data_IF_611741405607
#
_entry.id   IF_611741405607
#
_cell.length_a   1.000
_cell.length_b   1.000
_cell.length_c   1.000
_cell.angle_alpha   90.00
_cell.angle_beta   90.00
_cell.angle_gamma   90.00
#
_symmetry.space_group_name_H-M   'P 1'
#
loop_
_entity.id
_entity.type
_entity.pdbx_description
1 polymer ?
#
# COMPACT_ATOMS: atom_id res chain seq x y z
N UNK A 1 -3.31 64.82 26.19
CA UNK A 1 -3.82 64.37 25.23
C UNK A 1 -4.81 63.60 25.06
N UNK A 2 -5.25 63.10 26.27
CA UNK A 2 -6.35 62.10 26.28
C UNK A 2 -7.65 63.11 27.21
N UNK A 3 -7.67 64.33 27.34
CA UNK A 3 -8.86 65.21 27.58
C UNK A 3 -9.80 64.89 27.12
N UNK A 4 -10.17 64.29 25.76
CA UNK A 4 -11.45 64.52 25.36
C UNK A 4 -12.33 63.45 25.07
N UNK A 5 -13.34 63.63 25.53
CA UNK A 5 -14.36 62.21 25.87
C UNK A 5 -14.14 61.40 24.13
N UNK A 6 -14.16 62.03 23.10
CA UNK A 6 -14.40 61.64 22.21
C UNK A 6 -12.70 60.78 21.68
N UNK A 7 -11.74 61.12 22.15
CA UNK A 7 -10.82 60.29 21.57
C UNK A 7 -10.07 59.29 22.63
N UNK A 8 -11.03 59.09 24.23
CA UNK A 8 -11.49 57.97 24.91
C UNK A 8 -12.15 57.34 24.30
N UNK A 9 -13.31 57.46 23.59
CA UNK A 9 -14.15 56.50 23.26
C UNK A 9 -13.77 55.60 21.87
N UNK A 10 -13.08 56.43 21.09
CA UNK A 10 -12.31 55.91 19.88
C UNK A 10 -11.34 55.05 20.05
N UNK A 11 -10.24 55.01 21.57
CA UNK A 11 -9.45 54.40 21.99
C UNK A 11 -9.80 53.24 22.36
N UNK A 12 -11.07 53.08 23.49
CA UNK A 12 -11.80 52.39 24.06
C UNK A 12 -12.33 51.17 22.54
N UNK A 13 -12.75 51.67 21.93
CA UNK A 13 -13.29 50.89 20.77
C UNK A 13 -12.10 50.68 19.64
N UNK A 14 -11.47 50.86 19.26
CA UNK A 14 -10.17 50.90 18.44
C UNK A 14 -9.43 49.51 19.29
N UNK A 15 -9.44 49.59 20.80
CA UNK A 15 -9.03 48.10 21.57
C UNK A 15 -9.45 47.26 21.61
N UNK A 16 -11.09 47.27 21.47
CA UNK A 16 -12.11 46.00 21.44
C UNK A 16 -12.01 45.41 20.00
N UNK A 17 -12.00 46.35 19.30
CA UNK A 17 -11.85 45.74 17.79
C UNK A 17 -10.73 44.97 17.13
N UNK A 18 -9.52 45.45 17.59
CA UNK A 18 -8.27 44.98 17.69
C UNK A 18 -8.26 43.46 18.42
N UNK A 19 -8.91 43.86 19.54
CA UNK A 19 -9.15 42.14 20.23
C UNK A 19 -9.79 41.32 20.00
N UNK A 20 -10.85 41.66 19.06
CA UNK A 20 -11.40 41.19 18.31
C UNK A 20 -10.78 40.24 16.95
N UNK A 21 -10.39 41.13 16.12
CA UNK A 21 -9.62 40.64 15.04
C UNK A 21 -8.37 39.57 15.45
N UNK A 22 -7.68 39.86 16.66
CA UNK A 22 -6.60 38.87 17.20
C UNK A 22 -6.94 37.69 17.61
N UNK A 23 -8.61 37.57 18.14
CA UNK A 23 -9.02 36.38 18.65
C UNK A 23 -9.54 35.51 17.00
N UNK A 24 -10.13 36.52 15.78
CA UNK A 24 -10.15 35.63 14.84
C UNK A 24 -8.97 35.18 14.07
N UNK A 25 -7.85 35.67 14.16
CA UNK A 25 -6.26 35.23 13.65
C UNK A 25 -6.01 34.07 13.94
N UNK A 26 -5.87 33.95 15.76
CA UNK A 26 -5.59 32.63 16.42
C UNK A 26 -6.55 31.62 15.99
N UNK A 27 -7.73 32.22 16.17
CA UNK A 27 -8.96 30.90 16.26
C UNK A 27 -8.74 30.25 14.93
N UNK A 28 -8.28 30.96 13.74
CA UNK A 28 -8.23 30.13 12.19
C UNK A 28 -6.51 29.84 12.12
N UNK A 29 -5.71 30.28 12.71
CA UNK A 29 -4.43 29.79 12.92
C UNK A 29 -4.18 28.38 13.24
N UNK A 30 -5.10 28.32 14.75
CA UNK A 30 -5.68 26.82 15.00
C UNK A 30 -6.52 26.13 14.57
N UNK A 31 -7.20 26.30 13.71
CA UNK A 31 -8.10 25.56 13.00
C UNK A 31 -7.39 24.72 12.06
N UNK A 32 -6.17 25.84 11.31
CA UNK A 32 -5.62 24.84 10.14
C UNK A 32 -5.11 24.09 10.85
N UNK A 33 -4.17 23.88 12.24
CA UNK A 33 -3.56 23.39 12.32
C UNK A 33 -3.88 21.90 12.88
N UNK A 34 -5.08 22.48 13.25
CA UNK A 34 -6.41 20.84 13.67
C UNK A 34 -6.19 20.06 12.68
N UNK A 35 -6.80 21.01 11.25
CA UNK A 35 -7.25 20.31 10.12
C UNK A 35 -5.96 19.51 9.60
N UNK A 36 -5.09 19.84 9.60
CA UNK A 36 -3.72 19.25 9.21
C UNK A 36 -3.51 18.32 9.73
N UNK A 37 -3.48 18.36 10.72
CA UNK A 37 -3.33 16.36 12.04
C UNK A 37 -4.52 15.83 11.89
N UNK A 38 -5.66 16.19 11.98
CA UNK A 38 -6.87 15.15 11.48
C UNK A 38 -6.74 14.53 10.01
N UNK A 39 -6.46 15.41 9.08
CA UNK A 39 -6.13 14.78 7.75
C UNK A 39 -4.94 14.05 7.43
N UNK A 40 -3.63 14.17 8.20
CA UNK A 40 -2.74 13.67 8.67
C UNK A 40 -3.20 11.63 9.03
N UNK A 41 -4.14 12.35 10.16
CA UNK A 41 -4.17 10.86 11.22
C UNK A 41 -5.32 9.79 9.84
N UNK A 42 -6.27 10.77 9.23
CA UNK A 42 -7.27 9.93 8.24
C UNK A 42 -6.62 9.51 7.35
N UNK A 43 -4.80 10.31 6.65
CA UNK A 43 -4.77 9.34 5.56
C UNK A 43 -3.27 8.20 6.05
N UNK A 44 -3.21 7.92 7.34
CA UNK A 44 -2.32 7.32 7.91
C UNK A 44 -3.34 6.01 8.08
N UNK A 45 -4.29 5.87 8.70
CA UNK A 45 -5.56 4.80 8.49
C UNK A 45 -6.12 4.23 6.81
N UNK A 46 -6.04 5.16 5.94
CA UNK A 46 -6.76 4.34 4.68
C UNK A 46 -4.55 3.62 4.28
N UNK A 47 -3.84 4.28 4.40
CA UNK A 47 -2.56 3.69 4.00
C UNK A 47 -2.09 2.40 4.73
N UNK A 48 -2.33 2.53 5.84
CA UNK A 48 -2.53 0.90 6.74
C UNK A 48 -3.66 -0.37 6.16
N UNK A 49 -5.08 0.25 5.96
CA UNK A 49 -5.87 -0.16 4.84
C UNK A 49 -5.36 -0.95 4.02
N UNK A 50 -4.51 0.28 2.84
CA UNK A 50 -3.86 -0.22 1.68
C UNK A 50 -2.63 -1.21 2.08
N UNK A 51 -2.08 -1.27 2.66
CA UNK A 51 -0.77 -1.86 2.73
C UNK A 51 -1.30 -3.31 3.39
N UNK A 52 -2.70 -3.65 4.42
CA UNK A 52 -3.47 -4.67 4.55
C UNK A 52 -4.49 -5.47 3.36
N UNK A 53 -4.29 -4.88 2.56
CA UNK A 53 -4.94 -4.99 0.89
C UNK A 53 -3.85 -5.62 0.15
N UNK A 54 -2.92 -5.14 -0.07
CA UNK A 54 -0.93 -5.49 -0.64
C UNK A 54 -0.82 -6.57 -0.12
N UNK A 55 -1.02 -7.35 1.01
CA UNK A 55 -0.71 -9.22 1.67
C UNK A 55 -1.36 -9.59 1.37
N UNK A 56 -2.71 -9.17 1.44
CA UNK A 56 -3.99 -10.02 0.65
C UNK A 56 -3.65 -10.46 -1.01
N UNK A 57 -3.53 -9.96 -1.89
CA UNK A 57 -3.29 -9.95 -3.14
C UNK A 57 -2.33 -10.27 -3.43
N UNK A 58 -0.97 -10.30 -2.54
CA UNK A 58 0.34 -11.28 -2.72
C UNK A 58 0.05 -12.64 -2.59
N UNK A 59 -0.65 -12.98 -1.62
CA UNK A 59 -1.30 -14.35 -1.43
C UNK A 59 -2.31 -14.70 -2.26
N UNK A 60 -3.59 -13.88 -3.23
CA UNK A 60 -4.31 -14.48 -4.39
C UNK A 60 -3.14 -14.63 -5.20
N UNK A 61 -1.99 -13.98 -5.31
CA UNK A 61 -0.86 -13.85 -6.28
C UNK A 61 0.37 -15.40 -6.32
N UNK A 62 0.36 -15.47 -5.33
CA UNK A 62 0.70 -17.48 -4.64
C UNK A 62 0.15 -17.97 -5.34
N UNK A 63 -1.30 -18.05 -4.68
CA UNK A 63 -2.52 -19.03 -5.10
C UNK A 63 -3.09 -18.94 -6.79
N UNK A 64 -2.67 -18.25 -7.52
CA UNK A 64 -3.20 -18.25 -8.96
C UNK A 64 -1.39 -18.33 -9.38
N UNK A 65 -0.68 -18.43 -9.01
CA UNK A 65 0.56 -19.58 -9.48
C UNK A 65 0.59 -20.76 -9.26
N UNK A 66 0.42 -21.34 -7.97
CA UNK A 66 0.12 -22.82 -7.65
C UNK A 66 -1.10 -23.39 -8.32
N UNK A 67 -2.47 -22.32 -8.87
CA UNK A 67 -3.46 -23.32 -9.34
C UNK A 67 -2.87 -23.69 -10.97
N UNK A 68 -1.93 -22.19 -11.59
CA UNK A 68 -0.96 -22.63 -12.93
C UNK A 68 -0.44 -24.19 -12.49
N UNK A 69 0.75 -23.93 -11.61
CA UNK A 69 1.53 -25.19 -11.47
C UNK A 69 0.65 -26.22 -11.53
N UNK A 70 -0.24 -26.59 -11.12
CA UNK A 70 -0.87 -27.89 -11.07
C UNK A 70 -1.95 -28.18 -12.33
N UNK A 71 -2.98 -27.17 -12.78
CA UNK A 71 -3.39 -27.21 -13.75
C UNK A 71 -3.11 -26.51 -15.16
N UNK A 72 -2.44 -26.05 -15.23
CA UNK A 72 -1.53 -25.13 -16.79
C UNK A 72 -3.14 -23.87 -16.99
N UNK A 73 -3.93 -23.14 -16.24
CA UNK A 73 -5.01 -22.89 -16.10
C UNK A 73 -4.39 -21.67 -16.83
N UNK A 74 -5.32 -21.16 -18.08
CA UNK A 74 -4.81 -19.88 -18.83
C UNK A 74 -5.76 -18.76 -17.80
N UNK A 75 -7.01 -19.05 -17.17
CA UNK A 75 -7.36 -17.93 -16.04
C UNK A 75 -6.59 -17.92 -15.28
N UNK A 76 -5.59 -18.54 -14.69
CA UNK A 76 -4.50 -18.03 -13.30
C UNK A 76 -3.70 -17.68 -13.67
N UNK A 77 -3.08 -17.48 -15.59
CA UNK A 77 -2.46 -16.38 -15.81
C UNK A 77 -2.97 -14.87 -15.74
N UNK A 78 -4.41 -15.00 -16.38
CA UNK A 78 -4.75 -13.53 -16.58
C UNK A 78 -5.38 -13.35 -15.13
N UNK A 79 -5.32 -13.77 -14.21
CA UNK A 79 -5.88 -13.69 -12.76
C UNK A 79 -4.53 -13.23 -11.66
N UNK A 80 -3.31 -13.53 -12.51
CA UNK A 80 -1.64 -13.12 -12.09
C UNK A 80 -1.46 -11.80 -12.55
N UNK A 81 -1.96 -11.82 -14.03
CA UNK A 81 -1.71 -10.53 -14.73
C UNK A 81 -2.21 -8.92 -13.80
N UNK A 82 -3.77 -9.50 -13.76
CA UNK A 82 -4.12 -8.14 -13.43
C UNK A 82 -4.10 -8.00 -12.00
N UNK A 83 -3.41 -8.92 -10.73
CA UNK A 83 -2.98 -8.68 -9.73
C UNK A 83 -1.50 -8.05 -9.80
N UNK A 84 -1.07 -8.10 -10.57
CA UNK A 84 0.15 -7.65 -10.30
C UNK A 84 0.22 -5.93 -11.01
N UNK A 85 -0.86 -6.08 -11.52
CA UNK A 85 -1.46 -4.63 -12.03
C UNK A 85 -1.91 -3.74 -10.72
N UNK A 86 -2.87 -4.48 -10.27
CA UNK A 86 -3.48 -3.67 -8.89
C UNK A 86 -2.27 -3.77 -7.98
N UNK A 87 -1.42 -4.42 -7.79
CA UNK A 87 -0.56 -4.42 -6.66
C UNK A 87 0.51 -3.29 -7.26
N UNK A 88 0.88 -3.08 -7.85
CA UNK A 88 1.64 -2.00 -8.30
C UNK A 88 1.27 -0.53 -8.42
N UNK A 89 0.01 -0.63 -8.97
CA UNK A 89 -0.83 0.53 -8.59
C UNK A 89 -1.12 1.03 -6.99
N UNK A 90 -1.19 0.12 -6.14
CA UNK A 90 -1.76 0.10 -4.91
C UNK A 90 -0.08 1.07 -4.32
N UNK A 91 1.01 0.36 -4.77
CA UNK A 91 2.57 0.51 -4.44
C UNK A 91 2.81 1.99 -4.60
N UNK A 92 2.25 2.18 -6.11
CA UNK A 92 2.17 3.63 -6.30
C UNK A 92 1.51 4.97 -5.58
N UNK A 93 0.46 4.55 -5.48
CA UNK A 93 -0.51 5.05 -4.37
C UNK A 93 0.46 5.18 -2.75
N UNK A 94 1.19 4.60 -2.73
CA UNK A 94 1.89 4.64 -1.14
C UNK A 94 3.19 5.49 -1.27
N UNK A 95 3.60 5.49 -2.52
CA UNK A 95 4.85 5.98 -3.16
C UNK A 95 4.36 7.40 -3.36
N UNK A 96 3.05 7.94 -3.83
CA UNK A 96 2.91 9.02 -4.15
C UNK A 96 2.68 10.39 -2.92
N UNK A 97 2.58 9.83 -1.61
CA UNK A 97 2.34 10.87 -0.57
C UNK A 97 3.96 11.04 0.29
N UNK A 98 4.80 10.68 -0.26
CA UNK A 98 6.13 11.29 0.20
C UNK A 98 7.09 12.35 -0.02
N UNK A 99 6.49 13.30 -0.40
CA UNK A 99 7.19 14.72 -1.16
C UNK A 99 7.65 15.59 0.53
N UNK A 100 7.86 14.95 1.21
CA UNK A 100 8.64 15.81 2.52
C UNK A 100 9.49 14.81 2.75
N UNK A 101 10.81 15.39 2.91
CA UNK A 101 12.01 14.86 2.71
C UNK A 101 12.16 14.37 4.12
N UNK A 102 11.76 13.56 4.93
CA UNK A 102 12.06 12.68 6.32
C UNK A 102 11.92 11.72 5.99
N UNK A 103 11.65 10.79 4.92
CA UNK A 103 10.80 8.94 4.95
C UNK A 103 11.97 8.62 3.43
N UNK A 104 13.31 8.47 3.51
CA UNK A 104 13.97 7.60 3.16
C UNK A 104 13.65 6.29 3.43
N UNK A 105 13.48 5.88 4.65
CA UNK A 105 12.92 4.21 4.59
C UNK A 105 12.05 4.01 4.29
N UNK A 106 10.73 4.48 4.14
CA UNK A 106 9.59 4.69 3.22
C UNK A 106 9.28 4.11 2.21
N UNK A 107 10.57 5.13 1.47
CA UNK A 107 10.54 4.94 -0.03
C UNK A 107 11.39 3.45 -0.28
N UNK A 108 12.46 3.01 0.84
CA UNK A 108 13.40 2.10 0.29
C UNK A 108 12.62 1.18 0.62
N UNK A 109 11.69 0.61 1.56
CA UNK A 109 11.27 -0.63 2.10
C UNK A 109 10.10 -0.63 0.63
N UNK A 110 9.35 0.23 -0.19
CA UNK A 110 8.15 0.32 -1.21
C UNK A 110 9.49 0.22 -2.32
N UNK A 111 10.57 1.00 -2.79
CA UNK A 111 11.75 0.06 -3.73
C UNK A 111 11.85 -1.47 -3.86
N UNK A 112 12.10 -1.64 -2.53
CA UNK A 112 12.80 -3.50 -2.27
C UNK A 112 11.29 -4.17 -2.58
N UNK A 113 10.10 -3.53 -1.70
CA UNK A 113 9.04 -4.45 -2.45
C UNK A 113 8.52 -4.70 -3.74
N UNK A 114 8.87 -3.34 -4.85
CA UNK A 114 8.57 -3.16 -6.03
C UNK A 114 9.72 -4.23 -6.93
N UNK A 115 10.65 -4.54 -6.33
CA UNK A 115 11.93 -4.97 -6.79
C UNK A 115 11.84 -6.57 -6.52
N UNK A 116 10.71 -6.96 -5.51
CA UNK A 116 10.94 -8.07 -5.10
C UNK A 116 9.24 -8.84 -5.97
N UNK A 117 8.63 -8.04 -6.06
CA UNK A 117 6.84 -8.27 -7.33
C UNK A 117 7.40 -8.52 -8.77
N UNK A 118 8.62 -7.37 -8.78
CA UNK A 118 9.25 -7.77 -10.39
C UNK A 118 9.85 -9.10 -10.49
N UNK A 119 10.75 -9.59 -9.63
CA UNK A 119 11.55 -10.96 -9.92
C UNK A 119 10.05 -12.07 -9.78
N UNK A 120 8.95 -11.90 -8.94
CA UNK A 120 8.23 -12.99 -8.95
C UNK A 120 7.44 -12.93 -10.25
N UNK A 121 6.99 -11.35 -10.80
CA UNK A 121 6.27 -11.52 -12.35
C UNK A 121 7.71 -12.39 -13.27
N UNK A 122 9.04 -11.66 -13.55
CA UNK A 122 9.84 -12.59 -14.26
C UNK A 122 9.67 -14.55 -14.23
N UNK A 123 9.55 -14.71 -12.88
CA UNK A 123 10.17 -16.06 -12.41
C UNK A 123 8.51 -16.77 -12.78
N UNK A 124 7.31 -16.10 -12.88
CA UNK A 124 6.30 -16.61 -13.19
C UNK A 124 6.18 -17.04 -14.83
N UNK A 125 6.59 -15.78 -15.19
CA UNK A 125 6.91 -16.04 -17.18
C UNK A 125 7.47 -16.67 -17.45
N UNK A 126 8.88 -17.32 -16.61
CA UNK A 126 10.18 -18.56 -16.95
C UNK A 126 8.67 -19.82 -16.41
N UNK A 127 8.28 -19.87 -15.57
CA UNK A 127 7.43 -21.27 -15.32
C UNK A 127 6.19 -21.25 -15.98
N UNK A 128 5.79 -20.41 -16.78
CA UNK A 128 4.87 -20.63 -17.64
C UNK A 128 5.23 -21.11 -19.16
N UNK A 129 6.58 -20.56 -19.47
CA UNK A 129 7.30 -20.65 -20.85
C UNK A 129 8.11 -22.48 -20.31
N UNK A 130 7.92 -22.79 -19.26
CA UNK A 130 8.83 -23.71 -18.95
C UNK A 130 8.04 -24.87 -19.05
N UNK A 131 6.55 -24.57 -18.51
CA UNK A 131 5.31 -25.53 -18.96
C UNK A 131 5.24 -25.77 -19.94
N UNK A 132 5.14 -24.67 -20.86
CA UNK A 132 4.96 -25.40 -22.65
C UNK A 132 5.75 -25.98 -22.96
N UNK A 133 6.91 -25.64 -23.07
CA UNK A 133 8.20 -26.26 -23.05
C UNK A 133 7.95 -27.87 -22.83
N UNK A 134 7.84 -28.15 -21.50
CA UNK A 134 7.52 -29.57 -20.97
C UNK A 134 6.54 -30.10 -21.69
N UNK A 135 5.19 -30.02 -22.18
CA UNK A 135 4.34 -30.10 -22.30
C UNK A 135 4.26 -30.57 -23.91
N UNK A 136 5.29 -29.34 -24.65
CA UNK A 136 5.64 -29.77 -26.15
C UNK A 136 6.49 -30.96 -26.24
N UNK A 137 7.36 -31.20 -25.52
CA UNK A 137 8.31 -32.62 -25.28
C UNK A 137 7.43 -33.89 -24.86
N UNK A 138 6.97 -33.82 -24.11
CA UNK A 138 5.82 -34.50 -23.93
C UNK A 138 5.01 -35.03 -25.18
N UNK A 139 4.62 -34.26 -26.02
CA UNK A 139 3.24 -34.82 -27.22
C UNK A 139 4.15 -34.53 -28.34
N UNK A 140 5.36 -33.66 -28.42
CA UNK A 140 6.58 -34.12 -29.98
C UNK A 140 7.59 -34.88 -29.64
N UNK A 141 8.07 -34.99 -28.42
CA UNK A 141 9.22 -35.71 -28.72
C UNK A 141 8.45 -37.23 -27.92
N UNK A 142 8.89 -37.08 -26.53
CA UNK A 142 8.83 -38.67 -25.83
C UNK A 142 7.57 -39.45 -26.70
N UNK A 143 6.35 -39.25 -25.87
CA UNK A 143 5.25 -39.78 -26.75
C UNK A 143 5.02 -40.22 -28.13
N UNK A 144 5.53 -39.22 -29.11
CA UNK A 144 5.69 -39.46 -30.31
C UNK A 144 6.63 -40.39 -30.69
N UNK A 145 7.87 -40.31 -30.40
CA UNK A 145 9.00 -41.35 -30.63
C UNK A 145 8.43 -42.82 -29.84
N UNK A 146 7.72 -42.81 -28.71
CA UNK A 146 7.46 -44.35 -28.57
C UNK A 146 6.32 -44.79 -29.24
N UNK A 147 5.41 -44.02 -29.91
CA UNK A 147 4.53 -44.49 -30.80
C UNK A 147 5.13 -44.70 -32.28
N UNK A 148 6.01 -44.00 -32.38
CA UNK A 148 6.84 -44.38 -34.28
C UNK A 148 7.51 -45.79 -33.82
N UNK A 149 8.35 -45.78 -32.32
CA UNK A 149 8.79 -46.82 -32.29
C UNK A 149 8.40 -47.97 -32.02
N UNK A 150 6.95 -48.13 -31.58
CA UNK A 150 6.26 -48.89 -31.58
C UNK A 150 5.31 -49.61 -33.19
N UNK A 151 5.01 -48.75 -33.56
CA UNK A 151 4.70 -48.77 -35.37
C UNK A 151 5.77 -49.52 -36.06
N UNK A 152 7.69 -49.46 -35.91
CA UNK A 152 8.37 -50.24 -36.34
C UNK A 152 8.58 -51.42 -35.83
N UNK A 153 8.36 -51.95 -34.71
CA UNK A 153 8.28 -53.12 -34.05
C UNK A 153 7.37 -53.70 -34.54
N UNK A 154 6.17 -53.67 -34.66
CA UNK A 154 5.17 -53.94 -35.31
C UNK A 154 4.80 -54.57 -36.82
N UNK A 155 5.47 -53.19 -37.65
CA UNK A 155 5.88 -53.17 -39.32
C UNK A 155 6.93 -54.50 -38.91
N UNK A 156 8.17 -54.37 -38.04
CA UNK A 156 9.11 -55.50 -38.22
C UNK A 156 8.91 -56.92 -38.31
N UNK A 157 8.01 -57.20 -37.35
CA UNK A 157 7.55 -58.58 -37.25
C UNK A 157 6.51 -58.77 -37.90
N UNK A 158 5.78 -58.04 -38.72
CA UNK A 158 5.05 -58.53 -39.68
C UNK A 158 5.59 -58.87 -41.14
N UNK A 159 6.72 -57.86 -41.48
CA UNK A 159 7.87 -57.95 -42.46
C UNK A 159 8.75 -59.87 -41.87
N UNK A 160 8.87 -60.12 -41.18
CA UNK A 160 9.40 -61.04 -40.04
C UNK A 160 11.47 -60.94 -40.12
N UNK A 161 11.14 -59.60 -40.09
CA UNK A 161 12.56 -58.83 -39.38
C UNK A 161 12.88 -59.06 -38.10
N UNK A 162 12.20 -59.23 -37.04
CA UNK A 162 12.14 -59.79 -35.95
C UNK A 162 11.29 -61.21 -35.33
N UNK A 163 11.48 -61.00 -34.45
CA UNK A 163 10.41 -62.47 -33.87
C UNK A 163 9.40 -62.07 -32.64
N UNK A 164 7.85 -62.62 -32.88
CA UNK A 164 6.73 -62.03 -31.96
C UNK A 164 7.62 -62.17 -30.45
N UNK A 165 8.69 -62.90 -29.96
CA UNK A 165 9.03 -62.83 -28.66
C UNK A 165 9.76 -61.61 -28.92
N UNK A 166 10.58 -61.16 -29.45
CA UNK A 166 11.66 -59.99 -29.07
C UNK A 166 10.90 -58.65 -29.43
N UNK A 167 9.50 -58.65 -30.18
CA UNK A 167 8.83 -57.26 -30.17
C UNK A 167 7.78 -57.30 -28.91
N UNK A 168 7.38 -58.31 -28.56
CA UNK A 168 6.74 -58.32 -26.83
C UNK A 168 7.51 -57.59 -25.97
N UNK A 169 9.07 -58.05 -26.31
CA UNK A 169 9.91 -57.42 -24.94
C UNK A 169 10.56 -56.31 -25.52
N UNK A 170 10.37 -55.77 -25.94
CA UNK A 170 10.40 -54.44 -27.06
C UNK A 170 9.55 -53.76 -26.21
N UNK A 171 8.27 -53.91 -27.12
CA UNK A 171 6.95 -53.35 -26.51
C UNK A 171 6.81 -53.74 -25.00
N UNK A 172 6.72 -54.15 -23.74
CA UNK A 172 7.34 -54.61 -22.92
C UNK A 172 8.28 -53.31 -21.77
N UNK A 173 9.22 -53.20 -22.61
CA UNK A 173 10.13 -51.79 -21.94
C UNK A 173 9.97 -50.55 -22.05
N UNK A 174 9.04 -50.65 -23.58
CA UNK A 174 8.36 -49.10 -24.20
C UNK A 174 7.47 -48.85 -22.93
N UNK A 175 6.58 -49.86 -22.86
CA UNK A 175 5.34 -49.73 -21.80
C UNK A 175 6.10 -48.94 -19.98
N UNK A 176 7.09 -49.82 -20.18
CA UNK A 176 7.48 -49.47 -18.63
C UNK A 176 8.04 -48.19 -18.57
N UNK A 177 8.57 -47.88 -19.63
CA UNK A 177 9.70 -46.85 -19.47
C UNK A 177 8.20 -45.10 -19.62
N UNK A 178 6.98 -45.56 -20.55
CA UNK A 178 6.25 -44.44 -20.96
C UNK A 178 5.50 -44.60 -19.14
N UNK A 179 5.13 -45.38 -18.82
CA UNK A 179 4.66 -45.95 -17.28
C UNK A 179 5.19 -44.61 -16.12
N UNK A 180 6.70 -45.12 -16.09
CA UNK A 180 7.78 -44.57 -15.82
C UNK A 180 7.89 -43.14 -15.43
N UNK A 181 7.63 -42.46 -16.63
CA UNK A 181 6.98 -41.23 -17.05
C UNK A 181 6.12 -40.69 -16.37
N UNK A 182 4.81 -41.45 -16.78
CA UNK A 182 3.84 -40.48 -16.36
C UNK A 182 3.64 -40.53 -15.02
N UNK A 183 4.06 -41.39 -14.32
CA UNK A 183 3.89 -41.57 -13.11
C UNK A 183 4.98 -40.17 -12.27
N UNK A 184 6.60 -39.81 -12.87
CA UNK A 184 7.32 -38.60 -12.59
C UNK A 184 6.27 -37.24 -12.62
N UNK A 185 5.33 -37.36 -14.02
CA UNK A 185 4.61 -36.43 -14.32
C UNK A 185 3.80 -36.16 -12.88
N UNK A 186 3.53 -37.37 -13.05
CA UNK A 186 2.13 -36.75 -11.70
C UNK A 186 2.82 -36.42 -10.37
N UNK A 187 3.72 -36.74 -9.85
CA UNK A 187 4.54 -36.99 -8.58
C UNK A 187 6.57 -37.12 -8.92
N UNK A 188 6.79 -35.92 -9.48
CA UNK A 188 8.10 -36.35 -9.44
C UNK A 188 9.09 -36.84 -8.28
N UNK A 189 9.40 -38.23 -8.70
CA UNK A 189 10.27 -38.93 -7.52
C UNK A 189 11.21 -39.63 -8.44
N UNK A 190 12.80 -39.69 -7.60
CA UNK A 190 13.99 -40.45 -7.95
C UNK A 190 13.96 -41.82 -8.82
N UNK A 191 12.75 -42.51 -8.24
CA UNK A 191 12.56 -43.92 -8.30
C UNK A 191 11.68 -43.57 -9.81
N UNK A 192 11.46 -43.00 -10.16
CA UNK A 192 10.60 -43.25 -11.51
C UNK A 192 11.74 -42.93 -12.37
N UNK A 193 12.45 -41.95 -11.92
CA UNK A 193 13.79 -41.59 -13.30
C UNK A 193 14.27 -42.57 -13.51
N UNK A 194 14.84 -43.49 -12.36
CA UNK A 194 15.51 -44.98 -12.09
C UNK A 194 14.75 -45.94 -13.54
N UNK A 195 13.87 -45.84 -12.94
CA UNK A 195 12.34 -46.93 -13.39
C UNK A 195 12.85 -46.99 -15.07
N UNK A 196 12.67 -45.84 -15.45
CA UNK A 196 12.51 -44.60 -16.90
C UNK A 196 13.78 -45.36 -17.25
N UNK A 197 15.10 -45.08 -16.69
CA UNK A 197 16.55 -45.15 -17.42
C UNK A 197 16.58 -46.79 -17.44
N UNK A 198 16.67 -47.66 -16.69
CA UNK A 198 16.55 -49.03 -16.52
C UNK A 198 15.76 -49.28 -17.69
N UNK A 199 14.23 -49.09 -17.71
CA UNK A 199 13.85 -49.25 -19.04
C UNK A 199 14.42 -48.99 -20.61
N UNK A 200 14.93 -47.49 -20.71
CA UNK A 200 15.10 -47.48 -21.63
C UNK A 200 16.54 -48.17 -22.04
N UNK A 201 17.10 -48.06 -21.22
CA UNK A 201 18.86 -48.66 -21.29
C UNK A 201 18.57 -50.50 -21.70
N UNK A 202 17.85 -50.58 -20.72
CA UNK A 202 17.48 -52.28 -21.54
C UNK A 202 16.95 -51.99 -22.83
N UNK A 203 15.85 -51.51 -23.58
CA UNK A 203 15.35 -51.36 -24.71
C UNK A 203 16.55 -50.90 -25.76
N UNK A 204 17.43 -49.83 -25.31
CA UNK A 204 18.59 -50.06 -26.47
C UNK A 204 19.56 -50.79 -26.62
N UNK A 205 19.88 -51.60 -25.60
CA UNK A 205 20.68 -53.01 -25.86
C UNK A 205 19.59 -53.85 -25.72
N UNK A 206 18.85 -53.96 -26.11
CA UNK A 206 18.31 -55.33 -26.99
C UNK A 206 18.52 -55.63 -28.31
N UNK A 207 19.18 -56.50 -28.65
CA UNK A 207 19.49 -56.76 -30.29
C UNK A 207 18.26 -57.60 -30.91
N UNK A 208 17.64 -56.88 -31.43
CA UNK A 208 16.27 -57.32 -32.05
C UNK A 208 15.91 -57.93 -33.07
N UNK A 209 17.28 -57.65 -34.05
CA UNK A 209 17.30 -58.06 -35.34
C UNK A 209 18.78 -58.57 -35.86
N UNK A 210 19.14 -58.93 -37.26
CA UNK A 210 20.64 -59.18 -37.88
C UNK A 210 20.44 -57.68 -38.81
N UNK A 211 19.21 -57.76 -38.91
CA UNK A 211 19.07 -56.21 -39.92
C UNK A 211 19.94 -54.88 -39.51
N UNK A 212 20.87 -54.30 -39.41
CA UNK A 212 21.56 -53.24 -39.22
C UNK A 212 20.44 -52.19 -39.33
N UNK A 213 20.34 -51.92 -40.48
CA UNK A 213 19.05 -50.59 -40.65
C UNK A 213 18.28 -50.10 -39.50
N UNK A 214 17.47 -51.18 -39.29
CA UNK A 214 16.30 -51.59 -38.50
C UNK A 214 16.92 -51.21 -36.68
N UNK A 215 18.12 -51.77 -36.73
CA UNK A 215 18.66 -52.02 -34.95
C UNK A 215 19.16 -50.91 -34.81
N UNK A 216 19.80 -49.95 -36.00
CA UNK A 216 20.55 -48.28 -35.55
C UNK A 216 18.86 -47.63 -35.38
N UNK A 217 18.29 -47.52 -36.33
CA UNK A 217 16.77 -47.12 -35.74
C UNK A 217 16.46 -47.49 -34.68
N UNK A 218 16.41 -48.31 -34.15
CA UNK A 218 15.43 -48.71 -32.54
C UNK A 218 16.28 -48.13 -31.61
N UNK A 219 17.75 -47.63 -31.89
CA UNK A 219 18.42 -47.31 -31.15
C UNK A 219 18.87 -45.93 -30.97
N UNK A 220 18.59 -45.25 -31.75
CA UNK A 220 18.37 -43.33 -31.99
C UNK A 220 17.53 -43.18 -31.76
N UNK A 221 16.11 -44.04 -31.99
CA UNK A 221 14.69 -43.40 -31.06
C UNK A 221 14.73 -43.45 -29.68
N UNK A 222 15.72 -44.83 -29.41
CA UNK A 222 15.08 -45.20 -27.79
C UNK A 222 16.00 -43.96 -27.26
N UNK A 223 17.33 -43.78 -27.89
CA UNK A 223 18.43 -42.30 -27.16
C UNK A 223 17.36 -41.16 -27.40
N UNK A 224 16.73 -40.86 -28.38
CA UNK A 224 16.11 -39.75 -28.49
C UNK A 224 15.33 -39.73 -27.18
N UNK A 225 14.32 -40.63 -27.12
CA UNK A 225 13.36 -40.74 -25.56
C UNK A 225 14.20 -40.99 -24.58
N UNK A 226 15.19 -41.12 -24.36
CA UNK A 226 16.05 -40.88 -22.96
C UNK A 226 16.57 -39.35 -22.76
N UNK A 227 16.91 -38.86 -24.11
CA UNK A 227 17.08 -37.51 -24.09
C UNK A 227 15.92 -36.88 -23.79
N UNK A 228 15.09 -37.04 -24.47
CA UNK A 228 13.91 -36.09 -24.06
C UNK A 228 13.17 -36.28 -22.87
N UNK A 229 13.17 -37.09 -22.14
CA UNK A 229 13.04 -37.51 -20.30
C UNK A 229 13.93 -36.72 -20.10
N UNK A 230 15.13 -36.84 -19.79
CA UNK A 230 16.14 -36.28 -19.28
C UNK A 230 16.16 -34.25 -19.24
N UNK A 231 15.26 -34.51 -20.48
CA UNK A 231 15.43 -32.68 -20.49
C UNK A 231 14.04 -32.58 -19.77
N UNK A 232 13.08 -33.10 -20.05
CA UNK A 232 12.18 -33.33 -18.98
C UNK A 232 11.93 -33.44 -17.78
N UNK A 233 12.99 -34.09 -17.08
CA UNK A 233 13.19 -34.10 -15.74
C UNK A 233 13.72 -32.92 -15.54
N UNK A 234 14.51 -31.97 -15.76
CA UNK A 234 15.02 -30.87 -16.10
C UNK A 234 14.31 -29.83 -16.05
N UNK A 235 13.27 -29.65 -16.89
CA UNK A 235 12.53 -28.84 -16.70
C UNK A 235 11.70 -28.92 -15.76
N UNK A 236 11.21 -29.99 -15.11
CA UNK A 236 10.38 -30.17 -14.20
C UNK A 236 10.71 -29.86 -12.61
N UNK A 237 12.39 -30.24 -12.47
CA UNK A 237 12.83 -29.82 -11.19
C UNK A 237 13.54 -28.67 -10.81
N UNK A 238 13.70 -27.82 -12.10
CA UNK A 238 14.00 -26.28 -12.57
C UNK A 238 12.23 -25.43 -12.15
N UNK A 239 11.50 -25.99 -12.53
CA UNK A 239 10.09 -25.08 -12.10
C UNK A 239 9.80 -25.49 -10.61
N UNK A 240 10.15 -26.83 -10.33
CA UNK A 240 9.15 -27.08 -8.58
C UNK A 240 10.31 -26.30 -7.77
N UNK A 241 11.59 -25.84 -8.06
CA UNK A 241 12.45 -25.06 -7.53
C UNK A 241 12.04 -23.86 -7.46
N UNK A 242 12.07 -22.93 -8.73
CA UNK A 242 11.60 -21.60 -8.96
C UNK A 242 10.12 -21.54 -8.66
N UNK A 243 9.26 -22.33 -8.45
CA UNK A 243 7.95 -21.96 -7.73
C UNK A 243 7.88 -22.00 -6.13
N UNK A 244 8.75 -23.13 -5.85
CA UNK A 244 8.93 -23.83 -4.23
C UNK A 244 9.44 -22.77 -3.68
N UNK A 245 10.81 -22.68 -3.79
CA UNK A 245 12.09 -21.34 -3.39
C UNK A 245 12.24 -20.43 -3.90
N UNK A 246 12.10 -20.29 -4.87
CA UNK A 246 12.52 -18.93 -5.58
C UNK A 246 11.41 -17.58 -5.17
N UNK A 247 9.87 -18.17 -6.00
CA UNK A 247 9.06 -17.27 -5.91
C UNK A 247 8.30 -17.22 -4.95
N UNK A 248 8.06 -17.99 -3.48
CA UNK A 248 8.06 -18.61 -2.33
C UNK A 248 8.99 -17.57 -1.64
N UNK A 249 10.32 -17.40 -1.64
CA UNK A 249 11.44 -16.75 -1.02
C UNK A 249 10.83 -15.09 -1.25
N UNK A 250 10.16 -14.91 -2.91
CA UNK A 250 10.10 -13.38 -2.94
C UNK A 250 8.67 -12.55 -2.19
N UNK A 251 8.26 -13.81 -2.54
CA UNK A 251 6.67 -13.24 -1.92
C UNK A 251 6.92 -13.31 -0.55
N UNK A 252 7.51 -14.09 0.42
CA UNK A 252 7.53 -14.15 1.99
C UNK A 252 8.29 -12.71 2.29
N UNK A 253 9.70 -11.94 1.34
CA UNK A 253 10.07 -11.63 1.73
C UNK A 253 9.19 -9.79 1.44
N UNK A 254 8.10 -10.09 0.65
CA UNK A 254 7.57 -9.09 -0.15
C UNK A 254 6.29 -8.92 1.50
N UNK A 255 6.35 -9.69 1.97
CA UNK A 255 4.89 -9.69 3.38
C UNK A 255 5.35 -9.48 4.60
N UNK A 256 6.88 -9.54 4.30
CA UNK A 256 7.79 -9.01 5.75
C UNK A 256 8.04 -7.61 5.66
N UNK A 257 8.07 -7.10 4.47
CA UNK A 257 8.62 -5.63 4.21
C UNK A 257 7.02 -5.40 4.13
N UNK A 258 5.97 -5.74 3.82
CA UNK A 258 4.72 -5.21 3.65
C UNK A 258 4.40 -4.84 5.45
N UNK A 259 4.67 -5.83 6.19
CA UNK A 259 4.88 -5.80 7.78
C UNK A 259 5.32 -4.65 8.46
N UNK A 260 7.03 -4.03 8.13
CA UNK A 260 7.58 -3.13 8.55
C UNK A 260 6.93 -1.60 8.03
N UNK A 261 6.62 -1.80 6.81
CA UNK A 261 5.56 -0.58 6.13
C UNK A 261 4.55 -0.30 6.88
N UNK A 262 4.01 -1.22 7.59
CA UNK A 262 2.09 -0.74 8.30
C UNK A 262 2.68 -0.37 9.79
N UNK A 263 3.59 -1.24 10.02
CA UNK A 263 4.07 -0.70 11.17
C UNK A 263 4.81 0.86 11.04
N UNK A 264 5.54 1.35 10.53
CA UNK A 264 6.23 2.53 10.65
C UNK A 264 4.96 3.43 9.98
N UNK A 265 4.06 2.62 9.35
CA UNK A 265 2.94 4.03 8.78
C UNK A 265 1.96 4.33 10.12
N UNK A 266 2.04 3.04 11.03
CA UNK A 266 1.07 3.18 12.42
C UNK A 266 1.87 4.19 13.59
N UNK A 267 3.23 3.92 13.24
CA UNK A 267 3.81 4.90 14.49
C UNK A 267 3.76 6.35 14.15
N UNK A 268 4.04 6.46 12.61
CA UNK A 268 3.98 7.62 12.04
C UNK A 268 2.80 8.39 12.45
N UNK A 269 1.21 7.87 12.50
CA UNK A 269 0.21 7.61 12.39
C UNK A 269 -0.05 8.23 13.67
N UNK A 270 0.42 6.97 14.95
CA UNK A 270 0.62 7.66 16.50
C UNK A 270 1.37 8.77 16.76
N UNK A 271 2.64 8.99 16.27
CA UNK A 271 3.20 10.45 16.67
C UNK A 271 2.57 11.54 15.91
N UNK A 272 2.11 11.81 14.70
CA UNK A 272 0.89 12.85 14.19
C UNK A 272 0.09 13.29 15.30
N UNK A 273 -0.84 11.93 15.63
CA UNK A 273 -2.13 11.94 16.07
C UNK A 273 -1.66 12.83 17.56
N UNK A 274 -0.59 11.90 18.31
CA UNK A 274 -0.34 12.70 19.66
C UNK A 274 0.40 14.11 19.41
N UNK A 275 0.70 14.51 18.41
CA UNK A 275 1.01 15.65 18.44
C UNK A 275 0.07 17.00 18.20
N UNK A 276 -0.99 15.95 17.14
CA UNK A 276 -1.99 17.11 17.09
C UNK A 276 -2.95 17.44 18.42
N UNK A 277 -3.12 16.39 19.30
CA UNK A 277 -3.71 16.34 20.54
C UNK A 277 -3.03 17.12 21.00
N UNK A 278 -1.60 17.75 21.27
CA UNK A 278 -0.92 18.04 22.34
C UNK A 278 -1.06 19.67 21.45
N UNK A 279 -0.75 20.02 20.43
CA UNK A 279 -1.41 21.18 20.13
C UNK A 279 -2.36 21.67 20.39
N UNK A 280 -3.53 20.70 19.90
CA UNK A 280 -5.10 21.02 20.11
C UNK A 280 -4.99 21.47 21.27
N UNK A 281 -4.70 20.98 22.87
CA UNK A 281 -4.70 21.45 23.72
C UNK A 281 -3.86 22.38 24.47
N UNK A 282 -3.30 22.72 23.89
CA UNK A 282 -2.32 23.72 24.08
C UNK A 282 -2.65 25.03 23.78
N UNK A 283 -3.43 24.72 22.72
CA UNK A 283 -4.25 26.18 21.57
C UNK A 283 -5.93 26.08 22.55
N UNK A 284 -6.49 25.26 22.81
CA UNK A 284 -7.43 25.28 23.73
C UNK A 284 -7.41 26.28 24.81
N UNK A 285 -6.18 25.75 25.79
CA UNK A 285 -5.51 26.05 26.98
C UNK A 285 -5.14 28.12 26.17
N UNK A 286 -4.67 28.37 25.47
CA UNK A 286 -4.06 29.28 25.47
C UNK A 286 -5.29 30.28 24.89
N UNK A 287 -5.91 29.88 23.94
CA UNK A 287 -7.88 30.36 23.36
C UNK A 287 -8.78 30.76 24.69
N UNK A 288 -8.60 30.00 25.97
CA UNK A 288 -9.15 29.95 27.17
C UNK A 288 -8.66 31.05 28.12
N UNK A 289 -7.45 30.97 27.73
CA UNK A 289 -6.77 32.55 28.76
C UNK A 289 -7.20 33.82 28.13
N UNK A 290 -7.22 33.72 26.48
CA UNK A 290 -7.23 34.69 26.26
C UNK A 290 -8.67 35.43 26.04
N UNK A 291 -9.63 34.53 25.71
CA UNK A 291 -11.24 34.73 26.19
C UNK A 291 -11.90 35.29 27.57
N UNK A 292 -10.36 35.01 28.43
CA UNK A 292 -10.72 35.35 29.57
C UNK A 292 -10.06 36.79 30.11
N UNK A 293 -9.12 36.90 29.50
CA UNK A 293 -8.21 38.44 29.29
C UNK A 293 -9.29 38.96 28.37
N UNK A 294 -9.53 38.89 27.46
CA UNK A 294 -10.47 39.64 26.18
C UNK A 294 -11.86 40.15 27.25
N UNK A 295 -12.51 39.10 28.07
CA UNK A 295 -13.70 39.62 29.10
C UNK A 295 -13.51 40.34 29.90
N UNK A 296 -12.29 40.36 30.49
CA UNK A 296 -11.32 41.39 31.71
C UNK A 296 -11.66 43.08 30.96
N UNK A 297 -11.00 42.44 30.05
CA UNK A 297 -10.75 44.26 28.98
C UNK A 297 -12.22 44.81 29.09
N UNK A 298 -12.83 43.61 28.54
CA UNK A 298 -14.54 44.91 27.62
C UNK A 298 -14.91 44.97 29.14
N UNK A 299 -15.64 44.23 29.98
CA UNK A 299 -15.10 44.86 31.32
C UNK A 299 -14.80 45.87 32.06
N UNK A 300 -13.74 46.12 31.79
CA UNK A 300 -13.00 47.65 32.17
C UNK A 300 -12.83 48.64 31.35
N UNK A 301 -13.73 47.98 30.12
CA UNK A 301 -13.94 49.46 29.53
C UNK A 301 -15.45 50.20 29.25
N UNK A 302 -16.31 49.00 29.99
CA UNK A 302 -17.51 48.87 30.15
C UNK A 302 -17.50 49.93 31.56
N UNK A 303 -17.13 49.26 32.38
CA UNK A 303 -16.86 50.15 33.92
C UNK A 303 -16.43 51.01 33.83
N UNK A 304 -14.72 51.88 32.89
CA UNK A 304 -14.79 53.03 32.47
C UNK A 304 -15.45 54.05 32.01
N UNK A 305 -16.23 53.50 30.70
CA UNK A 305 -17.15 54.24 30.21
C UNK A 305 -17.99 54.61 31.03
N UNK A 306 -18.80 53.59 31.87
CA UNK A 306 -20.11 54.17 33.29
C UNK A 306 -19.83 55.35 33.79
N UNK A 307 -18.45 54.79 34.99
CA UNK A 307 -17.79 55.80 35.55
C UNK A 307 -17.15 57.31 35.48
N UNK A 308 -16.84 57.00 34.26
CA UNK A 308 -15.96 58.35 33.72
C UNK A 308 -16.68 59.55 32.41
N UNK A 309 -17.87 58.39 31.99
CA UNK A 309 -18.62 59.70 31.02
C UNK A 309 -19.85 59.78 30.97
N UNK A 310 -20.36 58.31 31.69
CA UNK A 310 -22.27 58.29 31.97
C UNK A 310 -22.28 58.82 33.05
N UNK A 311 -21.71 58.61 33.98
CA UNK A 311 -22.08 59.18 35.41
C UNK A 311 -22.01 60.43 35.44
N UNK A 312 -20.75 61.38 35.01
CA UNK A 312 -20.33 62.81 35.14
C UNK A 312 -21.64 63.18 34.24
N UNK A 313 -22.02 62.81 32.66
CA UNK A 313 -23.29 63.44 32.08
C UNK A 313 -24.65 63.42 32.72
N UNK A 314 -24.99 62.09 33.21
CA UNK A 314 -26.24 61.65 34.19
C UNK A 314 -26.21 62.99 35.27
N UNK A 315 -24.98 63.35 36.00
CA UNK A 315 -25.29 64.44 37.16
C UNK A 315 -25.39 65.80 36.97
N UNK A 316 -24.99 66.28 35.07
CA UNK A 316 -25.25 67.37 34.69
C UNK A 316 -26.08 67.74 34.14
N UNK A 317 -27.03 66.49 33.72
CA UNK A 317 -28.32 66.10 32.92
C UNK A 317 -29.31 66.62 34.26
N UNK A 318 -29.06 66.07 35.38
CA UNK A 318 -29.95 66.15 36.52
C UNK A 318 -30.00 67.89 37.30
N UNK A 319 -28.21 68.04 36.89
CA UNK A 319 -28.16 69.68 37.32
C UNK A 319 -29.33 71.10 36.34
N UNK A 320 -28.96 70.43 35.26
CA UNK A 320 -30.00 71.02 33.91
C UNK A 320 -31.40 70.77 34.40
N UNK A 321 -31.52 70.18 34.81
CA UNK A 321 -33.23 69.53 35.27
C UNK A 321 -33.44 70.70 36.65
N UNK A 322 -32.93 71.03 37.68
CA UNK A 322 -33.09 71.71 38.48
C UNK A 322 -33.04 73.04 38.15
N UNK A 323 -31.90 73.99 37.65
CA UNK A 323 -32.13 74.94 36.72
C UNK A 323 -32.82 75.28 36.24
N UNK A 324 -33.58 74.37 35.35
CA UNK A 324 -35.10 74.42 34.26
C UNK A 324 -36.09 74.73 35.23
N UNK A 325 -36.29 74.15 36.83
CA UNK A 325 -36.56 74.26 37.66
C UNK A 325 -37.04 75.61 38.42
N UNK A 326 -36.02 76.00 38.29
CA UNK A 326 -35.80 77.74 38.74
C UNK A 326 -35.06 77.64 40.05
N UNK A 327 -34.56 76.28 40.28
CA UNK A 327 -33.38 76.04 41.80
C UNK A 327 -31.99 76.79 41.35
N UNK A 328 -31.82 77.59 42.26
CA UNK A 328 -30.13 78.46 42.41
C UNK A 328 -29.24 76.66 42.99
N UNK A 329 -28.19 76.41 42.20
CA UNK A 329 -27.13 75.42 42.64
C UNK A 329 -25.98 76.28 42.30
N UNK A 330 -25.59 76.42 43.38
CA UNK A 330 -23.97 76.96 43.94
C UNK A 330 -22.86 76.39 43.83
N UNK A 331 -23.17 74.72 43.33
CA UNK A 331 -21.91 73.71 42.75
C UNK A 331 -22.11 72.71 41.75
N UNK A 332 -21.59 72.62 40.81
CA UNK A 332 -22.07 72.02 39.37
C UNK A 332 -21.09 71.06 39.54
N UNK A 333 -21.22 69.71 39.48
CA UNK A 333 -20.94 68.63 39.61
C UNK A 333 -19.27 68.75 38.26
N UNK A 334 -18.53 68.36 38.17
CA UNK A 334 -17.76 68.33 37.16
C UNK A 334 -17.21 69.67 36.50
N UNK A 335 -17.19 70.72 36.85
CA UNK A 335 -16.96 72.36 36.82
C UNK A 335 -14.92 72.28 36.91
N UNK A 336 -14.69 71.16 37.47
CA UNK A 336 -13.20 71.33 37.54
C UNK A 336 -12.42 70.41 36.48
N UNK A 337 -13.45 69.36 35.34
CA UNK A 337 -12.86 68.54 34.21
C UNK A 337 -12.01 69.13 33.06
N UNK A 338 -11.38 68.98 32.08
CA UNK A 338 -10.65 69.86 31.68
C UNK A 338 -11.17 69.17 30.14
N UNK A 339 -12.22 68.48 30.19
CA UNK A 339 -12.71 67.35 29.04
C UNK A 339 -14.21 68.14 28.61
N UNK A 340 -14.88 67.59 27.46
CA UNK A 340 -16.12 68.52 26.90
C UNK A 340 -17.31 68.33 28.02
N UNK A 341 -16.88 67.31 28.93
CA UNK A 341 -18.09 67.44 30.41
C UNK A 341 -17.99 68.83 31.19
N UNK A 342 -16.64 68.94 31.45
CA UNK A 342 -16.02 70.46 31.90
C UNK A 342 -16.62 71.53 31.18
N UNK A 343 -16.33 71.08 29.98
CA UNK A 343 -16.87 72.68 29.41
C UNK A 343 -18.29 72.83 29.14
N UNK A 344 -19.34 71.37 29.04
CA UNK A 344 -21.08 71.81 29.89
C UNK A 344 -21.28 72.08 30.63
N UNK A 345 -20.10 71.56 31.77
CA UNK A 345 -20.55 72.12 33.67
C UNK A 345 -20.34 73.46 33.42
N UNK A 346 -18.90 73.84 33.45
CA UNK A 346 -19.10 75.73 32.71
C UNK A 346 -19.90 76.52 32.02
N UNK A 347 -20.62 75.79 31.26
CA UNK A 347 -21.89 76.85 30.29
C UNK A 347 -23.10 76.81 30.93
N UNK A 348 -23.03 76.14 32.46
CA UNK A 348 -23.95 75.87 33.12
C UNK A 348 -24.07 76.99 34.61
N UNK A 349 -22.99 77.16 34.69
CA UNK A 349 -22.64 78.16 36.07
C UNK A 349 -23.00 79.99 35.23
#
# INVERSE_FOLDING_TARGET
MLSSIRIQLITVLLALIALILAQGFIARENQEVLNKGVASASKAVVDVALVKELERDVVDLQRNVLIFKENASKSAITRFSRLMVTINNKLDKLALVDEDNEEQEGNHILSRMKGHLNAYQENFTQVVDARSERDNLIARGTLSDITLLEKILSDAKTNGDISAASEEQAKTLLIRAENAMLKYLMKPDMGFIRAFNEAADSLRKLTLTKNTSLQERVERLSENIKADFVKLTQITQGNLFLVNVVMAGSANEFLYLSGELAKKVTTDSEIATQRTYTLAESTQRNGELFSLVSILLALSAALFTMFRILGPIRSITQVFNKLAQGVQISNIPGSSRKDEIGKLAKAAL
#
